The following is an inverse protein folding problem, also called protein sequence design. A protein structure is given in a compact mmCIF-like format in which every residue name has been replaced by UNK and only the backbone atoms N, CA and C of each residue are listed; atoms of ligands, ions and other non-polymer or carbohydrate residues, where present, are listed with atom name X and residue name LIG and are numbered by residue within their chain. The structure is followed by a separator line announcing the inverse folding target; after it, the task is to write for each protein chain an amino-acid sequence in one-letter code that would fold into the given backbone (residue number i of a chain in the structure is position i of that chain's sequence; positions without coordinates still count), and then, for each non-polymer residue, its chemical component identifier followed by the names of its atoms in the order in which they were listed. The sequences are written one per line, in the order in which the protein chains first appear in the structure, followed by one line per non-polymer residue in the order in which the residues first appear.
data_IF_922564732326
#
_entry.id   IF_922564732326
#
_cell.length_a   1.000
_cell.length_b   1.000
_cell.length_c   1.000
_cell.angle_alpha   90.00
_cell.angle_beta   90.00
_cell.angle_gamma   90.00
#
_symmetry.space_group_name_H-M   'P 1'
#
loop_
_entity.id
_entity.type
_entity.pdbx_description
1 polymer ?
#
# COMPACT_ATOMS: atom_id res chain seq x y z
N UNK A 1 15.69 -3.56 3.26
CA UNK A 1 16.46 -3.28 1.80
C UNK A 1 16.01 -2.87 0.94
N UNK A 2 15.61 -2.37 0.40
CA UNK A 2 15.78 -2.19 -1.69
C UNK A 2 16.65 -1.75 -2.37
N UNK A 3 17.32 -2.30 -3.26
CA UNK A 3 18.52 -1.95 -4.26
C UNK A 3 18.26 -2.28 -5.54
N UNK A 4 18.59 -1.66 -6.47
CA UNK A 4 18.34 -1.34 -8.12
C UNK A 4 19.69 -2.88 -8.39
N UNK A 5 18.98 -4.04 -9.18
CA UNK A 5 20.47 -4.77 -9.10
C UNK A 5 19.91 -5.03 -11.06
N UNK A 6 21.11 -5.38 -11.62
CA UNK A 6 21.30 -5.45 -12.85
C UNK A 6 21.19 -7.17 -12.97
N UNK A 7 20.71 -8.11 -13.83
CA UNK A 7 21.00 -9.10 -14.26
C UNK A 7 21.76 -9.58 -15.43
N UNK A 8 23.21 -10.22 -14.87
CA UNK A 8 23.97 -10.06 -15.76
C UNK A 8 23.66 -10.82 -17.21
N UNK A 9 23.34 -11.80 -17.30
CA UNK A 9 22.83 -12.43 -18.12
C UNK A 9 22.10 -11.90 -19.64
N UNK A 10 20.60 -11.39 -18.92
CA UNK A 10 20.01 -10.61 -20.06
C UNK A 10 20.00 -8.96 -20.12
N UNK A 11 20.63 -8.65 -19.09
CA UNK A 11 20.81 -7.08 -18.87
C UNK A 11 19.45 -6.52 -18.44
N UNK A 12 18.55 -6.87 -18.13
CA UNK A 12 17.26 -6.50 -17.08
C UNK A 12 17.79 -6.19 -15.98
N UNK A 13 16.80 -4.98 -15.56
CA UNK A 13 16.98 -4.39 -14.16
C UNK A 13 15.75 -4.90 -13.40
N UNK A 14 16.29 -5.15 -11.96
CA UNK A 14 14.86 -5.42 -10.60
C UNK A 14 15.37 -4.70 -9.73
N UNK A 15 14.61 -4.98 -8.69
CA UNK A 15 14.43 -4.99 -7.47
C UNK A 15 14.68 -5.95 -6.51
N UNK A 16 16.07 -5.71 -5.86
CA UNK A 16 16.45 -6.52 -5.09
C UNK A 16 15.62 -6.23 -3.11
N UNK A 17 15.23 -7.16 -2.86
CA UNK A 17 14.94 -7.15 -1.11
C UNK A 17 15.53 -8.11 -0.74
N UNK A 18 16.40 -6.96 0.50
CA UNK A 18 17.61 -7.94 1.37
C UNK A 18 16.44 -8.22 2.39
N UNK A 19 16.36 -9.65 3.15
CA UNK A 19 15.57 -9.60 4.60
C UNK A 19 16.47 -10.49 5.29
N UNK A 20 16.85 -9.83 6.36
CA UNK A 20 17.55 -10.66 7.43
C UNK A 20 17.32 -11.61 8.14
N UNK A 21 17.55 -12.79 7.86
CA UNK A 21 17.13 -14.11 8.88
C UNK A 21 16.92 -13.72 10.58
N UNK A 22 15.55 -13.99 11.14
CA UNK A 22 15.08 -13.79 12.61
C UNK A 22 15.45 -15.39 13.00
N UNK A 23 16.00 -15.44 14.39
CA UNK A 23 16.23 -16.93 14.60
C UNK A 23 14.64 -18.01 14.70
N UNK A 24 13.99 -17.62 14.42
CA UNK A 24 12.94 -18.60 14.57
C UNK A 24 12.55 -19.45 13.48
N UNK A 25 12.41 -20.49 13.41
CA UNK A 25 11.97 -21.55 12.41
C UNK A 25 11.35 -21.35 11.35
N UNK A 26 12.35 -22.26 10.22
CA UNK A 26 12.05 -21.94 8.91
C UNK A 26 11.00 -23.25 8.18
N UNK A 27 10.44 -23.79 9.00
CA UNK A 27 9.31 -24.74 8.40
C UNK A 27 8.38 -24.26 7.31
N UNK A 28 7.99 -23.47 7.11
CA UNK A 28 7.37 -22.30 6.06
C UNK A 28 6.76 -21.59 4.98
N UNK A 29 8.19 -21.50 5.13
CA UNK A 29 8.93 -20.17 4.21
C UNK A 29 8.88 -20.68 2.68
N UNK A 30 9.53 -22.01 2.21
CA UNK A 30 9.53 -22.28 0.86
C UNK A 30 7.96 -22.50 0.72
N UNK A 31 7.27 -23.02 1.20
CA UNK A 31 5.72 -23.12 0.63
C UNK A 31 5.39 -21.95 0.56
N UNK A 32 5.22 -20.37 1.56
CA UNK A 32 4.94 -19.75 1.11
C UNK A 32 5.87 -18.26 -0.15
N UNK A 33 7.06 -18.79 -0.77
CA UNK A 33 7.85 -18.39 -1.63
C UNK A 33 7.29 -18.84 -2.73
N UNK A 34 6.76 -20.04 -2.78
CA UNK A 34 6.38 -20.94 -3.74
C UNK A 34 5.37 -20.26 -4.35
N UNK A 35 4.37 -20.16 -3.42
CA UNK A 35 3.07 -19.45 -3.88
C UNK A 35 3.32 -17.71 -3.93
N UNK A 36 4.39 -17.13 -3.59
CA UNK A 36 4.66 -15.78 -4.23
C UNK A 36 5.24 -15.92 -5.53
N UNK A 37 5.88 -16.92 -6.28
CA UNK A 37 6.35 -16.98 -7.43
C UNK A 37 4.60 -17.45 -8.33
N UNK A 38 4.02 -17.87 -7.91
CA UNK A 38 2.50 -18.19 -8.50
C UNK A 38 1.82 -16.62 -8.79
N UNK A 39 2.22 -15.51 -7.86
CA UNK A 39 1.20 -14.62 -8.28
C UNK A 39 1.80 -13.86 -9.52
N UNK A 40 0.73 -13.55 -10.24
CA UNK A 40 0.91 -12.83 -11.22
C UNK A 40 0.01 -12.08 -12.11
N UNK A 41 -0.14 -10.62 -11.33
CA UNK A 41 -1.21 -9.87 -12.01
C UNK A 41 -1.21 -8.67 -12.53
N UNK A 42 -1.13 -7.86 -12.94
CA UNK A 42 -0.98 -6.66 -14.09
C UNK A 42 -0.50 -5.35 -13.11
N UNK A 43 -1.08 -5.54 -11.58
CA UNK A 43 -1.04 -4.39 -10.50
C UNK A 43 -0.26 -4.85 -9.23
N UNK A 44 0.43 -5.64 -9.48
CA UNK A 44 0.85 -6.69 -8.12
C UNK A 44 2.51 -6.81 -8.71
N UNK A 45 3.37 -6.44 -7.77
CA UNK A 45 5.19 -6.62 -8.24
C UNK A 45 5.12 -7.74 -8.06
N UNK A 46 5.95 -8.83 -9.20
CA UNK A 46 6.32 -9.51 -9.23
C UNK A 46 7.92 -10.20 -8.84
N UNK A 47 7.52 -11.16 -8.05
CA UNK A 47 8.79 -11.70 -7.31
C UNK A 47 9.41 -12.92 -8.37
N UNK A 48 10.39 -12.43 -9.10
CA UNK A 48 10.96 -13.19 -10.58
C UNK A 48 11.63 -14.16 -9.75
N UNK A 49 12.81 -14.19 -9.08
CA UNK A 49 13.42 -14.94 -8.33
C UNK A 49 13.47 -15.00 -6.96
N UNK A 50 14.16 -16.15 -6.40
CA UNK A 50 14.37 -15.92 -4.75
C UNK A 50 15.63 -16.34 -4.31
N UNK A 51 16.66 -16.03 -3.47
CA UNK A 51 17.85 -16.85 -3.24
C UNK A 51 17.90 -16.81 -1.48
N UNK A 52 18.26 -17.67 -1.20
CA UNK A 52 18.90 -17.93 0.08
C UNK A 52 19.83 -18.57 0.49
N UNK A 53 20.71 -17.45 1.29
CA UNK A 53 21.58 -17.42 2.11
C UNK A 53 21.71 -17.69 3.66
N UNK A 54 23.11 -18.30 4.54
CA UNK A 54 22.89 -18.82 5.98
C UNK A 54 22.23 -17.72 6.69
N UNK A 55 22.19 -16.56 6.76
CA UNK A 55 21.90 -15.49 7.32
C UNK A 55 21.19 -14.35 6.57
N UNK A 56 21.05 -14.68 5.36
CA UNK A 56 19.75 -13.67 4.20
C UNK A 56 18.74 -14.37 3.33
N UNK A 57 17.76 -13.46 2.98
CA UNK A 57 16.83 -14.25 2.07
C UNK A 57 16.68 -13.04 1.34
N UNK A 58 16.88 -12.93 -0.30
CA UNK A 58 17.27 -11.89 -1.58
C UNK A 58 15.89 -11.93 -2.30
N UNK A 59 15.05 -11.67 -2.44
CA UNK A 59 13.70 -11.45 -3.38
C UNK A 59 14.49 -10.46 -4.72
N UNK A 60 14.51 -10.82 -5.83
CA UNK A 60 14.87 -10.38 -7.00
C UNK A 60 13.26 -10.21 -7.24
N UNK A 61 12.61 -8.93 -7.47
CA UNK A 61 11.21 -8.01 -8.23
C UNK A 61 10.99 -7.47 -9.30
N UNK A 62 10.53 -7.55 -9.68
CA UNK A 62 9.85 -6.69 -10.62
C UNK A 62 10.30 -5.09 -10.56
N UNK A 63 11.00 -4.50 -10.98
CA UNK A 63 11.56 -2.82 -10.72
C UNK A 63 10.60 -1.93 -11.19
N UNK A 64 10.01 -1.59 -10.02
CA UNK A 64 8.63 0.01 -10.28
C UNK A 64 9.19 1.02 -9.72
N UNK A 65 9.35 1.83 -10.60
CA UNK A 65 9.78 3.48 -11.14
C UNK A 65 9.36 4.47 -10.98
N UNK A 66 8.17 4.00 -11.13
CA UNK A 66 7.33 5.65 -11.50
C UNK A 66 7.06 6.23 -10.50
N UNK A 67 7.64 6.08 -9.05
CA UNK A 67 7.47 6.48 -7.43
C UNK A 67 5.79 6.25 -6.62
N UNK A 68 6.03 6.78 -5.52
CA UNK A 68 4.61 7.02 -4.71
C UNK A 68 3.27 7.43 -5.59
N UNK A 69 2.15 7.08 -4.88
CA UNK A 69 0.57 7.32 -5.61
C UNK A 69 0.86 9.10 -5.82
N UNK A 70 1.44 9.14 -4.20
CA UNK A 70 0.64 10.72 -3.72
C UNK A 70 1.95 11.52 -4.53
N UNK A 71 3.09 11.43 -5.31
CA UNK A 71 4.09 11.91 -5.38
C UNK A 71 3.81 12.57 -6.98
N UNK A 72 2.48 11.50 -7.41
CA UNK A 72 2.69 11.39 -8.98
C UNK A 72 0.73 12.55 -8.79
N UNK A 73 0.51 12.90 -7.84
CA UNK A 73 -0.91 13.45 -7.60
C UNK A 73 0.04 14.84 -7.27
N UNK A 74 0.83 15.20 -6.82
CA UNK A 74 1.22 16.50 -6.22
C UNK A 74 1.78 17.44 -7.99
N UNK A 75 2.35 16.24 -8.79
CA UNK A 75 3.15 16.82 -10.08
C UNK A 75 2.85 16.96 -10.83
N UNK A 76 1.40 16.49 -11.11
CA UNK A 76 0.46 16.58 -12.69
C UNK A 76 -0.34 17.75 -11.95
N UNK A 77 -0.78 18.56 -11.46
CA UNK A 77 -1.28 20.18 -11.50
C UNK A 77 -3.07 20.03 -10.78
N UNK A 78 -3.55 18.86 -11.65
CA UNK A 78 -5.14 19.00 -11.74
C UNK A 78 -5.21 16.82 -11.04
N UNK A 79 -6.91 16.81 -10.51
CA UNK A 79 -6.76 15.79 -9.94
C UNK A 79 -8.36 15.62 -9.53
N UNK A 80 -8.51 14.71 -10.16
CA UNK A 80 -10.19 14.37 -9.83
C UNK A 80 -10.96 13.34 -9.02
N UNK A 81 -11.95 12.94 -8.68
CA UNK A 81 -12.55 11.47 -8.03
C UNK A 81 -12.79 10.67 -8.91
N UNK A 82 -12.71 10.91 -10.43
CA UNK A 82 -12.40 10.09 -11.38
C UNK A 82 -11.32 9.20 -11.37
N UNK A 83 -9.64 10.56 -11.30
CA UNK A 83 -8.44 9.53 -11.16
C UNK A 83 -8.33 9.49 -9.93
N UNK A 84 -9.18 8.89 -8.86
CA UNK A 84 -9.03 8.80 -7.41
C UNK A 84 -9.62 7.53 -7.95
N UNK A 85 -10.96 7.44 -8.22
CA UNK A 85 -11.50 5.63 -8.48
C UNK A 85 -10.63 5.00 -9.32
N UNK A 86 -10.07 5.68 -10.55
CA UNK A 86 -9.57 5.02 -11.62
C UNK A 86 -8.18 3.99 -10.71
N UNK A 87 -7.23 4.61 -9.51
CA UNK A 87 -6.55 4.19 -8.90
C UNK A 87 -6.94 3.19 -8.00
N UNK A 88 -7.81 3.41 -7.22
CA UNK A 88 -8.92 2.36 -6.00
C UNK A 88 -9.54 1.08 -6.91
N UNK A 89 -9.70 1.68 -8.16
CA UNK A 89 -10.26 0.60 -8.36
C UNK A 89 -9.15 -0.72 -8.90
N UNK A 90 -7.56 -0.01 -9.63
CA UNK A 90 -6.75 -1.12 -10.01
C UNK A 90 -6.17 -1.83 -8.79
N UNK A 91 -6.11 -1.09 -7.77
CA UNK A 91 -6.03 -1.87 -6.47
C UNK A 91 -6.97 -2.93 -5.73
N UNK A 92 -8.38 -2.23 -6.28
CA UNK A 92 -9.09 -3.33 -5.88
C UNK A 92 -9.07 -4.82 -6.57
N UNK A 93 -8.83 -4.80 -8.09
CA UNK A 93 -8.56 -5.67 -8.75
C UNK A 93 -7.45 -6.86 -8.59
N UNK A 94 -6.47 -6.14 -8.21
CA UNK A 94 -5.06 -6.52 -7.65
C UNK A 94 -5.10 -7.17 -6.53
N UNK A 95 -5.85 -6.33 -5.30
CA UNK A 95 -6.55 -7.10 -4.03
C UNK A 95 -7.44 -8.45 -3.98
N UNK A 96 -8.35 -7.92 -4.94
CA UNK A 96 -9.23 -9.37 -5.31
C UNK A 96 -8.49 -10.34 -6.08
N UNK A 97 -7.38 -9.96 -6.91
CA UNK A 97 -6.73 -11.77 -7.45
C UNK A 97 -5.90 -12.29 -6.19
N UNK A 98 -5.26 -11.45 -5.46
CA UNK A 98 -4.86 -11.63 -4.14
C UNK A 98 -5.40 -12.66 -3.27
N UNK A 99 -6.40 -12.20 -2.94
CA UNK A 99 -8.00 -13.22 -2.10
C UNK A 99 -8.02 -14.07 -2.51
N UNK A 100 -8.76 -13.95 -3.94
CA UNK A 100 -9.16 -15.37 -4.82
C UNK A 100 -7.79 -16.48 -4.38
N UNK A 101 -6.66 -15.75 -4.25
CA UNK A 101 -5.75 -16.75 -4.49
C UNK A 101 -5.60 -17.19 -2.95
N UNK A 102 -6.23 -16.79 -2.21
CA UNK A 102 -6.09 -16.68 -0.65
C UNK A 102 -4.80 -16.60 0.42
N UNK A 103 -4.53 -15.02 -0.27
CA UNK A 103 -3.35 -13.68 -0.12
C UNK A 103 -4.17 -12.87 0.41
N UNK A 104 -3.91 -12.81 1.90
CA UNK A 104 -4.23 -11.56 2.58
C UNK A 104 -2.88 -10.75 3.15
N UNK A 105 -3.05 -9.01 1.91
CA UNK A 105 -1.71 -8.45 2.25
C UNK A 105 -1.27 -7.42 3.57
N UNK A 106 -2.63 -7.22 4.08
CA UNK A 106 -2.26 -7.13 5.94
C UNK A 106 -1.85 -5.63 5.66
N UNK A 107 -0.71 -4.98 5.38
CA UNK A 107 0.07 -4.10 5.25
C UNK A 107 -0.30 -2.93 4.34
N UNK A 108 -1.43 -3.15 3.44
CA UNK A 108 -1.24 -2.05 2.22
C UNK A 108 -2.19 -0.48 2.72
N UNK A 109 -0.97 0.60 2.65
CA UNK A 109 -1.03 2.07 2.64
C UNK A 109 -0.39 2.41 1.61
N UNK A 110 -0.20 3.79 1.52
CA UNK A 110 0.00 4.30 -0.01
C UNK A 110 1.70 4.30 -0.45
N UNK A 111 2.72 4.21 0.91
CA UNK A 111 4.15 4.01 0.74
C UNK A 111 4.29 2.02 -0.16
N UNK A 112 3.26 1.59 -0.07
CA UNK A 112 2.91 0.29 -1.02
C UNK A 112 2.36 0.26 -2.19
N UNK A 113 1.82 1.71 -2.80
CA UNK A 113 1.46 1.42 -4.10
C UNK A 113 1.92 2.42 -5.07
N UNK A 114 2.64 1.93 -5.61
CA UNK A 114 4.06 2.58 -6.72
C UNK A 114 3.28 2.46 -8.31
N UNK A 115 3.63 3.79 -8.47
CA UNK A 115 3.49 3.55 -9.61
C UNK A 115 4.42 3.05 -11.09
N UNK A 116 3.95 2.11 -11.87
CA UNK A 116 4.85 0.97 -12.95
C UNK A 116 6.26 1.84 -13.31
N UNK A 117 6.20 3.44 -13.28
CA UNK A 117 7.06 3.41 -14.65
C UNK A 117 6.67 5.31 -14.80
N UNK A 118 7.13 6.12 -14.80
CA UNK A 118 7.02 7.43 -15.20
C UNK A 118 6.49 8.06 -15.87
N UNK A 119 5.66 7.28 -16.95
CA UNK A 119 4.93 7.67 -18.08
C UNK A 119 3.50 8.30 -17.46
N UNK A 120 2.82 9.22 -18.27
CA UNK A 120 1.34 9.96 -17.69
C UNK A 120 0.28 8.63 -17.47
N UNK A 121 0.23 7.76 -18.32
CA UNK A 121 -0.75 6.55 -18.02
C UNK A 121 -0.09 5.42 -17.65
N UNK A 122 1.13 5.42 -16.32
CA UNK A 122 0.94 4.14 -15.62
C UNK A 122 0.42 4.41 -14.97
N UNK A 123 0.12 2.19 -14.81
CA UNK A 123 -0.74 1.59 -13.90
C UNK A 123 0.04 1.77 -12.29
N UNK A 124 -0.53 1.48 -11.30
CA UNK A 124 -0.62 1.28 -10.13
C UNK A 124 0.09 -0.30 -9.93
N UNK A 125 1.02 -0.59 -9.09
CA UNK A 125 0.92 -1.34 -8.86
C UNK A 125 1.80 -1.63 -7.23
N UNK A 126 0.94 -2.84 -6.35
CA UNK A 126 1.03 -2.99 -5.33
C UNK A 126 2.44 -3.82 -5.09
N UNK A 127 3.19 -3.29 -4.17
CA UNK A 127 4.28 -4.11 -3.49
C UNK A 127 4.26 -4.45 -1.97
N UNK A 128 5.34 -5.20 -1.69
CA UNK A 128 5.48 -5.67 -0.17
C UNK A 128 4.57 -6.74 0.22
N UNK A 129 3.41 -7.44 -0.32
CA UNK A 129 2.85 -8.33 -0.58
C UNK A 129 3.61 -9.33 0.17
N UNK A 130 3.31 -10.45 1.22
CA UNK A 130 4.01 -11.96 1.22
C UNK A 130 4.98 -11.86 2.52
N UNK A 131 6.16 -10.90 2.73
CA UNK A 131 7.04 -11.28 3.76
C UNK A 131 6.21 -10.19 5.00
N UNK A 132 5.23 -9.90 5.47
CA UNK A 132 4.49 -9.10 6.87
C UNK A 132 4.65 -10.38 7.71
N UNK A 133 4.29 -11.52 6.96
CA UNK A 133 3.62 -12.71 8.08
C UNK A 133 4.74 -13.32 8.20
N UNK A 134 6.21 -13.37 7.43
CA UNK A 134 7.39 -14.04 7.92
C UNK A 134 8.03 -13.34 9.05
N UNK A 135 8.41 -12.01 9.02
CA UNK A 135 8.79 -11.15 9.96
C UNK A 135 8.00 -11.13 11.41
N UNK A 136 7.00 -11.67 11.39
CA UNK A 136 5.78 -11.50 12.78
C UNK A 136 5.03 -12.61 12.95
N UNK A 137 6.10 -14.17 13.17
CA UNK A 137 4.94 -14.83 13.83
C UNK A 137 4.71 -14.54 15.55
N UNK A 138 5.06 -13.79 15.80
CA UNK A 138 4.71 -12.94 17.12
C UNK A 138 3.54 -12.29 16.80
N UNK A 139 2.17 -12.44 17.28
CA UNK A 139 1.63 -11.30 17.88
C UNK A 139 1.99 -10.03 17.94
N UNK A 140 1.12 -8.83 16.48
CA UNK A 140 1.99 -7.45 16.93
C UNK A 140 1.99 -6.98 18.10
N UNK A 141 2.98 -7.44 18.79
CA UNK A 141 3.19 -6.47 19.96
C UNK A 141 3.64 -5.23 19.84
N UNK A 142 3.98 -4.96 18.97
CA UNK A 142 4.58 -3.34 18.18
C UNK A 142 4.74 -2.51 17.13
N UNK A 143 3.80 -1.54 17.67
CA UNK A 143 3.30 -0.31 16.87
C UNK A 143 4.45 -0.10 15.70
N UNK A 144 4.50 -0.46 14.80
CA UNK A 144 5.64 -0.38 13.67
C UNK A 144 5.12 -0.13 12.21
N UNK A 145 3.41 -0.71 11.97
CA UNK A 145 2.70 0.19 11.37
C UNK A 145 2.39 1.75 11.65
N UNK A 146 2.03 2.23 10.35
CA UNK A 146 1.53 3.27 10.43
C UNK A 146 -0.09 3.27 10.96
N UNK A 147 -0.22 3.38 12.23
CA UNK A 147 -1.64 3.02 12.97
C UNK A 147 -2.98 3.02 12.06
N UNK A 148 -3.14 4.51 11.42
CA UNK A 148 -4.40 5.06 10.63
C UNK A 148 -4.96 3.98 9.36
N UNK A 149 -4.00 2.85 9.16
CA UNK A 149 -4.66 1.65 8.11
C UNK A 149 -5.05 0.52 8.84
N UNK A 150 -4.67 0.58 9.73
CA UNK A 150 -5.31 -0.74 10.60
C UNK A 150 -6.63 -1.27 10.83
N UNK A 151 -7.41 -2.13 10.59
CA UNK A 151 -8.36 -2.91 10.77
C UNK A 151 -8.80 -2.89 12.39
N UNK A 152 -10.34 -2.39 12.79
CA UNK A 152 -10.39 -2.71 14.20
C UNK A 152 -10.25 -4.06 14.77
N UNK A 153 -10.67 -5.24 14.07
CA UNK A 153 -10.65 -6.15 14.29
C UNK A 153 -9.03 -7.06 14.48
N UNK A 154 -7.71 -6.55 13.95
CA UNK A 154 -6.45 -6.25 14.24
C UNK A 154 -5.69 -6.01 15.54
N UNK A 155 -6.24 -5.08 15.81
CA UNK A 155 -5.88 -3.96 17.03
C UNK A 155 -7.07 -4.82 18.34
N UNK A 156 -8.03 -5.31 18.07
CA UNK A 156 -8.82 -6.24 18.74
C UNK A 156 -8.22 -7.47 19.31
N UNK A 157 -7.07 -8.02 18.42
CA UNK A 157 -6.55 -9.17 18.52
C UNK A 157 -7.31 -10.66 18.41
N UNK A 158 -8.33 -10.14 17.58
CA UNK A 158 -9.77 -10.98 16.83
C UNK A 158 -8.86 -11.79 15.57
N UNK A 159 -9.25 -12.85 15.30
CA UNK A 159 -9.38 -13.53 14.30
C UNK A 159 -9.82 -12.87 12.96
N UNK A 160 -9.09 -12.63 11.90
CA UNK A 160 -9.04 -11.66 10.89
C UNK A 160 -8.81 -12.39 9.47
N UNK A 161 -9.67 -11.49 8.72
CA UNK A 161 -9.82 -12.46 7.21
C UNK A 161 -8.86 -11.38 6.08
N UNK A 162 -9.25 -11.60 4.68
CA UNK A 162 -9.33 -10.68 4.11
C UNK A 162 -10.11 -9.39 3.69
N UNK A 163 -10.96 -9.24 4.66
CA UNK A 163 -11.67 -7.91 4.90
C UNK A 163 -11.00 -6.83 5.48
N UNK A 164 -9.57 -6.91 6.37
CA UNK A 164 -8.89 -6.16 6.64
C UNK A 164 -8.23 -5.03 5.75
N UNK A 165 -7.89 -5.94 4.22
CA UNK A 165 -7.13 -5.29 3.04
C UNK A 165 -8.43 -4.35 2.63
N UNK A 166 -9.72 -4.59 2.89
CA UNK A 166 -10.88 -3.60 2.41
C UNK A 166 -10.76 -2.60 3.15
N UNK A 167 -10.74 -2.33 4.25
CA UNK A 167 -10.52 -1.31 5.38
C UNK A 167 -9.20 -0.41 5.03
N UNK A 168 -8.53 -1.12 5.24
CA UNK A 168 -7.24 -0.23 4.65
C UNK A 168 -6.98 0.77 2.85
N UNK A 169 -7.98 -0.12 2.09
CA UNK A 169 -8.60 0.89 0.67
C UNK A 169 -9.52 1.28 1.20
N UNK A 170 -10.07 1.53 1.97
CA UNK A 170 -11.37 2.26 2.69
C UNK A 170 -10.34 3.72 3.33
N UNK A 171 -9.26 3.37 4.14
CA UNK A 171 -8.69 4.43 4.60
C UNK A 171 -7.85 5.23 3.17
N UNK A 172 -7.27 4.61 2.44
CA UNK A 172 -6.52 4.87 1.30
C UNK A 172 -7.38 6.21 0.40
N UNK A 173 -8.73 5.16 0.04
CA UNK A 173 -9.62 6.33 -0.60
C UNK A 173 -10.27 7.31 -0.10
N UNK A 174 -10.29 7.63 1.47
CA UNK A 174 -10.65 8.26 2.29
C UNK A 174 -9.28 9.81 2.17
N UNK A 175 -8.64 9.14 2.11
CA UNK A 175 -7.25 10.86 2.11
C UNK A 175 -6.89 10.78 0.82
N UNK A 176 -7.04 9.68 -0.32
CA UNK A 176 -6.93 10.40 -1.67
C UNK A 176 -7.97 11.42 -1.84
N UNK A 177 -9.02 11.29 -1.31
CA UNK A 177 -10.33 12.15 -1.56
C UNK A 177 -9.86 13.85 -0.95
N UNK A 178 -9.48 13.42 0.45
CA UNK A 178 -9.57 14.42 1.27
C UNK A 178 -8.00 15.31 1.51
N UNK A 179 -7.28 14.58 0.98
CA UNK A 179 -5.38 14.80 1.67
C UNK A 179 -5.33 14.79 2.96
N UNK A 180 -6.36 13.83 3.76
CA UNK A 180 -6.03 13.59 5.63
C UNK A 180 -6.34 12.18 5.60
N UNK A 181 -6.21 11.89 6.95
CA UNK A 181 -6.82 10.19 7.18
C UNK A 181 -8.03 10.09 7.74
N UNK A 182 -9.06 9.44 7.70
CA UNK A 182 -10.22 9.79 8.14
C UNK A 182 -10.06 9.19 10.05
N UNK A 183 -8.67 8.72 10.64
CA UNK A 183 -8.73 9.12 12.10
C UNK A 183 -7.24 9.24 12.23
N UNK A 184 -7.60 10.02 13.29
CA UNK A 184 -6.68 11.19 13.72
C UNK A 184 -6.55 11.48 15.31
N UNK A 185 -5.47 11.41 15.95
CA UNK A 185 -5.19 11.63 17.29
C UNK A 185 -4.00 12.06 17.60
N UNK A 186 -2.93 13.05 17.89
CA UNK A 186 -2.27 12.84 19.07
C UNK A 186 -1.85 11.94 19.83
N UNK A 187 -2.81 11.43 20.73
CA UNK A 187 -2.64 10.71 21.53
C UNK A 187 -3.33 9.09 21.03
N UNK A 188 -2.17 8.11 20.97
CA UNK A 188 -2.62 6.59 20.12
C UNK A 188 -3.57 6.01 20.92
N UNK A 189 -3.93 5.78 22.27
CA UNK A 189 -5.15 5.19 22.56
C UNK A 189 -6.37 5.85 22.48
N UNK A 190 -6.33 7.11 22.23
CA UNK A 190 -7.46 7.73 21.33
C UNK A 190 -7.83 7.27 20.40
N UNK A 191 -6.40 7.72 19.27
CA UNK A 191 -6.40 6.92 17.91
C UNK A 191 -7.32 5.61 17.80
N UNK A 192 -6.87 4.47 18.33
CA UNK A 192 -7.35 3.31 18.29
C UNK A 192 -8.98 3.42 19.04
N UNK A 193 -8.63 3.95 19.98
CA UNK A 193 -10.09 4.33 20.38
C UNK A 193 -11.47 4.53 19.04
N UNK A 194 -10.76 5.48 18.29
CA UNK A 194 -11.55 6.05 17.16
C UNK A 194 -11.52 5.06 16.10
N UNK A 195 -10.40 4.59 16.07
CA UNK A 195 -10.67 3.04 14.95
C UNK A 195 -11.30 2.39 15.07
N UNK A 196 -11.19 1.76 16.54
CA UNK A 196 -11.98 0.91 17.06
C UNK A 196 -13.49 0.85 17.31
N UNK A 197 -14.20 1.90 16.95
CA UNK A 197 -15.42 2.53 17.30
C UNK A 197 -15.62 2.97 15.88
N UNK A 198 -14.74 2.82 14.68
CA UNK A 198 -15.38 3.01 13.02
C UNK A 198 -15.85 4.79 13.20
N UNK A 199 -15.12 5.69 14.21
CA UNK A 199 -15.39 6.96 14.46
C UNK A 199 -14.90 7.88 13.46
N UNK A 200 -15.18 8.62 12.45
CA UNK A 200 -15.14 9.02 11.24
C UNK A 200 -16.15 10.08 10.88
N UNK A 201 -15.56 11.32 10.27
CA UNK A 201 -16.80 12.16 9.79
C UNK A 201 -15.93 12.72 8.07
N UNK A 202 -17.08 13.28 7.19
CA UNK A 202 -16.69 13.77 6.14
C UNK A 202 -16.60 15.44 6.41
N UNK A 203 -15.67 15.79 7.10
CA UNK A 203 -15.80 17.16 7.28
C UNK A 203 -15.93 18.23 6.32
N UNK A 204 -16.56 19.48 6.25
CA UNK A 204 -16.67 20.81 5.72
C UNK A 204 -15.42 21.59 6.22
N UNK A 205 -14.82 22.40 5.20
CA UNK A 205 -15.59 22.16 4.08
C UNK A 205 -14.74 21.01 2.64
N UNK A 206 -14.11 20.48 3.25
CA UNK A 206 -13.13 19.42 2.44
C UNK A 206 -14.00 18.41 1.56
N UNK A 207 -15.20 18.05 2.46
CA UNK A 207 -16.04 17.26 1.40
C UNK A 207 -17.42 17.47 1.06
N UNK A 208 -17.30 18.85 0.75
CA UNK A 208 -18.93 19.57 0.80
C UNK A 208 -18.94 19.30 -1.18
N UNK A 209 -17.54 19.49 -1.92
CA UNK A 209 -17.74 19.09 -2.99
C UNK A 209 -17.68 17.49 -4.02
N UNK A 210 -17.21 16.98 -2.85
CA UNK A 210 -16.83 14.87 -2.74
C UNK A 210 -18.77 14.90 -3.06
N UNK A 211 -18.53 13.65 -3.75
CA UNK A 211 -19.85 13.43 -4.45
C UNK A 211 -20.34 12.36 -3.06
N UNK A 212 -21.94 11.97 -3.20
CA UNK A 212 -22.03 11.62 -1.98
C UNK A 212 -21.99 9.89 -2.04
N UNK A 213 -21.93 9.61 -3.70
CA UNK A 213 -21.31 7.99 -4.04
C UNK A 213 -20.07 7.61 -3.67
N UNK A 214 -18.86 8.80 -3.39
CA UNK A 214 -17.48 8.37 -3.41
C UNK A 214 -17.81 8.21 -1.11
N UNK A 215 -18.84 9.08 -0.51
CA UNK A 215 -18.75 8.82 0.65
C UNK A 215 -19.49 7.30 0.47
N UNK A 216 -20.38 7.05 0.05
CA UNK A 216 -21.28 6.18 0.14
C UNK A 216 -20.20 4.42 -0.11
N UNK A 217 -18.93 4.43 -0.88
CA UNK A 217 -18.33 3.58 -1.23
C UNK A 217 -17.53 3.65 -0.19
N UNK A 218 -16.26 4.69 0.76
CA UNK A 218 -15.97 4.98 1.79
C UNK A 218 -16.63 4.32 3.34
N UNK A 219 -18.11 4.64 2.85
CA UNK A 219 -18.85 3.89 4.34
C UNK A 219 -19.19 2.22 4.67
N UNK A 220 -19.28 2.12 3.27
CA UNK A 220 -18.90 0.69 2.85
C UNK A 220 -17.76 -0.26 3.07
N UNK A 221 -16.57 0.26 3.24
CA UNK A 221 -15.25 -0.28 3.31
C UNK A 221 -15.06 0.14 4.30
N UNK A 222 -15.23 1.53 5.31
CA UNK A 222 -15.22 1.55 6.67
C UNK A 222 -15.80 1.06 7.31
N UNK A 223 -16.84 -0.02 7.20
CA UNK A 223 -17.80 -0.80 8.28
C UNK A 223 -17.08 -1.95 9.10
N UNK A 224 -17.35 -1.53 10.39
CA UNK A 224 -16.70 -2.18 11.68
C UNK A 224 -16.89 -3.52 11.65
N UNK A 225 -18.37 -3.70 11.43
CA UNK A 225 -18.15 -5.74 11.49
C UNK A 225 -17.91 -6.01 9.80
N UNK A 226 -16.59 -6.59 9.97
CA UNK A 226 -15.87 -7.41 8.42
C UNK A 226 -16.97 -8.21 8.09
N UNK A 227 -17.86 -8.82 8.75
CA UNK A 227 -18.66 -9.58 7.69
C UNK A 227 -19.69 -8.80 6.98
N UNK A 228 -20.12 -7.30 7.40
CA UNK A 228 -21.22 -6.26 6.39
C UNK A 228 -19.97 -5.23 6.09
N UNK A 229 -19.02 -5.37 5.79
CA UNK A 229 -17.56 -4.76 5.12
C UNK A 229 -17.79 -5.41 3.62
N UNK A 230 -17.49 -4.20 2.64
CA UNK A 230 -17.58 -4.93 1.23
C UNK A 230 -16.26 -5.84 0.85
N UNK A 231 -16.46 -6.98 0.32
CA UNK A 231 -15.08 -7.27 -0.12
C UNK A 231 -14.70 -6.77 -1.51
N UNK A 232 -13.37 -7.08 -1.90
CA UNK A 232 -12.90 -6.43 -3.33
C UNK A 232 -13.88 -6.83 -3.89
N UNK A 233 -14.39 -7.85 -4.43
CA UNK A 233 -15.77 -8.02 -5.83
C UNK A 233 -16.77 -7.48 -5.45
N UNK A 234 -17.57 -6.96 -4.22
CA UNK A 234 -18.26 -6.28 -3.85
C UNK A 234 -17.71 -4.61 -4.40
N UNK A 235 -16.96 -4.13 -3.79
CA UNK A 235 -16.30 -2.75 -4.07
C UNK A 235 -16.13 -2.31 -5.87
N UNK A 236 -15.84 -3.55 -6.21
CA UNK A 236 -15.61 -2.95 -7.61
C UNK A 236 -16.55 -3.37 -8.47
N UNK A 237 -18.06 -3.62 -7.96
CA UNK A 237 -19.32 -3.50 -9.16
C UNK A 237 -20.03 -2.02 -8.03
N UNK A 238 -19.44 -1.25 -7.47
CA UNK A 238 -19.64 0.41 -6.76
C UNK A 238 -19.36 1.10 -7.98
N UNK A 239 -20.53 1.87 -7.94
CA UNK A 239 -21.04 2.82 -9.04
C UNK A 239 -20.03 4.02 -9.50
N UNK A 240 -19.37 4.40 -8.22
CA UNK A 240 -18.65 5.30 -8.33
C UNK A 240 -17.01 4.09 -8.33
N UNK A 241 -16.43 3.31 -8.12
CA UNK A 241 -15.57 2.66 -8.83
C UNK A 241 -15.89 2.20 -10.41
N UNK A 242 -16.76 1.89 -10.64
CA UNK A 242 -17.09 1.50 -12.57
C UNK A 242 -16.95 3.08 -12.96
N UNK A 243 -16.95 4.33 -12.13
CA UNK A 243 -16.51 5.43 -12.97
C UNK A 243 -17.88 6.31 -13.34
N UNK A 244 -18.66 5.70 -12.74
CA UNK A 244 -20.13 5.71 -13.86
C UNK A 244 -20.74 7.56 -12.62
N UNK A 245 -19.98 7.43 -11.63
CA UNK A 245 -20.48 8.29 -10.09
C UNK A 245 -19.88 9.06 -10.26
N UNK A 246 -18.25 9.03 -10.03
CA UNK A 246 -17.09 9.82 -9.98
C UNK A 246 -16.99 11.26 -10.81
N UNK A 247 -17.19 12.36 -9.99
CA UNK A 247 -17.20 13.23 -10.34
C UNK A 247 -15.99 13.80 -11.30
N UNK A 248 -16.07 15.15 -12.44
CA UNK A 248 -14.95 15.16 -12.90
C UNK A 248 -14.40 16.76 -12.41
N UNK A 249 -15.11 17.54 -11.50
CA UNK A 249 -14.29 18.44 -10.79
C UNK A 249 -13.14 18.64 -10.26
N UNK A 250 -12.25 19.83 -10.75
CA UNK A 250 -10.99 19.37 -10.30
C UNK A 250 -10.98 19.68 -8.49
N UNK A 251 -10.84 18.82 -8.00
CA UNK A 251 -10.06 18.72 -6.53
C UNK A 251 -8.61 19.09 -5.63
N UNK A 252 -8.04 18.96 -7.03
CA UNK A 252 -6.83 19.16 -6.73
C UNK A 252 -5.83 20.00 -5.97
N UNK A 253 -6.18 21.30 -5.61
CA UNK A 253 -5.86 22.40 -4.69
C UNK A 253 -6.23 21.94 -3.25
N UNK A 254 -7.74 21.49 -3.33
CA UNK A 254 -7.91 21.17 -1.40
C UNK A 254 -6.99 20.08 -1.02
N UNK A 255 -7.06 18.90 -1.94
CA UNK A 255 -6.60 17.89 -1.64
C UNK A 255 -4.92 17.83 -1.15
N UNK A 256 -4.44 18.71 -2.20
CA UNK A 256 -2.44 18.94 -2.37
C UNK A 256 -2.22 19.83 -0.97
N UNK A 257 -3.40 20.88 -0.50
CA UNK A 257 -2.85 22.08 0.35
C UNK A 257 -3.06 20.97 2.03
N UNK A 258 -4.07 19.81 2.15
CA UNK A 258 -4.41 19.02 3.23
C UNK A 258 -3.15 17.87 2.75
N UNK A 259 -2.71 17.50 1.82
CA UNK A 259 -2.21 16.51 1.61
C UNK A 259 -1.20 16.93 2.14
N UNK A 260 -0.11 18.18 1.75
CA UNK A 260 1.00 18.63 2.25
C UNK A 260 1.42 18.84 4.10
N UNK A 261 0.19 19.72 4.56
CA UNK A 261 -0.45 19.97 6.06
C UNK A 261 0.03 18.33 6.50
N UNK A 262 -0.74 17.32 6.33
CA UNK A 262 -0.46 16.18 6.70
C UNK A 262 0.40 15.16 6.82
N UNK A 263 1.10 15.61 5.44
CA UNK A 263 2.20 14.38 5.35
C UNK A 263 3.48 14.72 4.99
N UNK A 264 3.71 16.65 4.40
CA UNK A 264 4.87 16.76 4.18
C UNK A 264 5.88 16.32 5.44
N UNK A 265 5.52 16.36 6.68
CA UNK A 265 6.41 16.14 8.39
C UNK A 265 6.89 14.44 7.78
N UNK A 266 6.39 13.82 7.15
CA UNK A 266 6.98 12.31 6.74
C UNK A 266 8.19 12.41 5.83
N UNK A 267 8.26 13.39 5.07
CA UNK A 267 9.59 13.57 4.03
C UNK A 267 10.59 14.23 4.84
N UNK A 268 10.49 14.32 6.07
CA UNK A 268 11.53 15.27 6.70
C UNK A 268 12.15 14.20 7.94
N UNK A 269 11.24 13.20 7.78
CA UNK A 269 11.97 11.90 9.08
C UNK A 269 13.22 10.55 8.04
N UNK A 270 13.08 11.30 6.42
CA UNK A 270 14.37 10.03 5.76
C UNK A 270 14.72 11.50 5.54
N UNK A 271 15.79 11.23 6.16
CA UNK A 271 16.75 12.47 6.54
C UNK A 271 17.71 11.86 4.75
N UNK A 272 17.57 13.08 4.18
CA UNK A 272 18.76 13.24 3.21
C UNK A 272 20.01 12.16 2.98
N UNK A 273 19.66 11.36 2.14
CA UNK A 273 21.35 10.69 2.12
C UNK A 273 21.11 11.03 0.59
N UNK A 274 21.48 12.07 -0.04
CA UNK A 274 22.44 12.59 -1.32
C UNK A 274 23.61 11.74 -0.95
N UNK A 275 23.76 10.68 -1.26
CA UNK A 275 24.99 9.88 -1.92
C UNK A 275 25.51 9.96 -2.79
N UNK A 276 26.36 11.13 -3.15
CA UNK A 276 27.17 11.72 -4.06
C UNK A 276 27.94 10.43 -3.91
N UNK A 277 27.81 9.19 -5.12
CA UNK A 277 28.79 8.34 -5.53
C UNK A 277 29.70 8.91 -5.91
N UNK A 278 30.47 9.21 -5.16
CA UNK A 278 32.17 9.47 -5.77
C UNK A 278 32.55 9.04 -4.57
N UNK A 279 33.38 8.06 -4.28
CA UNK A 279 34.55 7.61 -3.34
C UNK A 279 34.91 5.98 -3.62
N UNK A 280 35.97 5.82 -2.77
CA UNK A 280 36.81 4.37 -4.32
C UNK A 280 37.07 3.41 -3.20
N UNK A 281 35.98 2.58 -3.00
CA UNK A 281 36.01 1.07 -2.70
C UNK A 281 35.23 -0.24 -2.98
N UNK A 282 35.35 0.14 -4.33
CA UNK A 282 34.84 -1.92 -5.31
C UNK A 282 35.88 -2.36 -4.99
N UNK A 283 35.80 -3.39 -3.84
CA UNK A 283 36.58 -4.21 -4.18
C UNK A 283 35.23 -5.69 -5.28
N UNK A 284 35.63 -5.82 -6.13
CA UNK A 284 34.96 -6.69 -6.63
C UNK A 284 34.93 -8.06 -5.70
N UNK A 285 33.58 -8.28 -5.61
CA UNK A 285 32.98 -9.29 -5.22
C UNK A 285 32.56 -10.33 -6.40
N UNK A 286 33.23 -11.04 -7.63
CA UNK A 286 33.21 -11.67 -8.31
C UNK A 286 32.66 -13.32 -7.73
N UNK A 287 31.46 -13.21 -7.91
CA UNK A 287 30.96 -15.09 -7.62
C UNK A 287 31.09 -15.81 -9.05
N UNK A 288 31.53 -16.90 -8.76
CA UNK A 288 31.46 -17.76 -9.90
C UNK A 288 30.47 -19.06 -10.05
#
# INVERSE_FOLDING_TARGET
LYCKCLERKTGNFYALKCVKKKQLDHSNLENEITVLRRIKHKNVVGLEDFYETRTHYYLVMELVSGGELFDRILDRGVYTEKDASHVIRQVLEAVAYLHQNSIVHRDLKPENLLYYNQDENAKIMISDFGLSKMADHGVMHTACGTPGYVAPEILAQKPYSKAVDCWSIGVISYILLSGYPPFYDDNETRLFSKIMRAEYAFHSPYWDNISESAKDFIRNMLEKNPKKRFTSEQALRHPWIKGETARTQDIYESVCEQFQKNFAKSKWKVGTVSLDFTLPWVSRAEFS
#
